data_IF_772645433602
#
_entry.id   IF_772645433602
#
_cell.length_a   1.000
_cell.length_b   1.000
_cell.length_c   1.000
_cell.angle_alpha   90.00
_cell.angle_beta   90.00
_cell.angle_gamma   90.00
#
_symmetry.space_group_name_H-M   'P 1'
#
loop_
_entity.id
_entity.type
_entity.pdbx_description
1 polymer ?
#
# COMPACT_ATOMS: atom_id res chain seq x y z
N UNK A 1 21.97 -9.13 -52.26
CA UNK A 1 20.11 -9.33 -52.19
C UNK A 1 19.69 -10.50 -51.04
N UNK A 2 19.72 -10.16 -49.90
CA UNK A 2 19.26 -10.76 -48.59
C UNK A 2 18.17 -11.25 -49.38
N UNK A 3 17.99 -12.53 -48.87
CA UNK A 3 16.73 -13.54 -49.23
C UNK A 3 15.77 -13.06 -48.12
N UNK A 4 14.53 -12.62 -48.69
CA UNK A 4 13.23 -12.26 -48.22
C UNK A 4 12.94 -13.09 -46.64
N UNK A 5 13.17 -14.16 -46.45
CA UNK A 5 13.20 -15.25 -45.68
C UNK A 5 14.29 -14.71 -44.27
N UNK A 6 14.75 -14.10 -44.60
CA UNK A 6 16.14 -13.74 -43.61
C UNK A 6 15.93 -11.94 -43.19
N UNK A 7 15.47 -11.47 -43.96
CA UNK A 7 14.60 -10.69 -43.40
C UNK A 7 13.70 -11.07 -42.78
N UNK A 8 12.13 -11.33 -43.26
CA UNK A 8 11.65 -11.53 -42.30
C UNK A 8 11.73 -12.38 -41.09
N UNK A 9 12.48 -13.16 -40.91
CA UNK A 9 13.01 -13.81 -39.43
C UNK A 9 13.72 -12.90 -38.63
N UNK A 10 14.55 -11.92 -39.46
CA UNK A 10 15.50 -10.99 -38.22
C UNK A 10 14.61 -9.81 -38.08
N UNK A 11 13.42 -9.68 -38.89
CA UNK A 11 12.27 -8.00 -38.35
C UNK A 11 11.67 -9.04 -37.32
N UNK A 12 10.93 -10.17 -37.48
CA UNK A 12 10.17 -10.94 -36.32
C UNK A 12 11.11 -10.93 -35.36
N UNK A 13 12.33 -11.63 -35.21
CA UNK A 13 13.12 -11.49 -33.74
C UNK A 13 12.91 -10.23 -33.70
N UNK A 14 13.34 -9.37 -34.02
CA UNK A 14 13.37 -7.66 -33.85
C UNK A 14 12.11 -6.97 -33.06
N UNK A 15 10.68 -7.61 -33.55
CA UNK A 15 9.82 -7.59 -33.12
C UNK A 15 9.26 -8.10 -31.67
N UNK A 16 9.53 -9.39 -31.94
CA UNK A 16 9.44 -10.13 -30.38
C UNK A 16 10.64 -9.53 -29.34
N UNK A 17 11.57 -9.22 -29.87
CA UNK A 17 12.34 -8.20 -28.51
C UNK A 17 12.14 -6.81 -27.99
N UNK A 18 11.10 -6.32 -28.93
CA UNK A 18 11.02 -4.88 -28.64
C UNK A 18 9.75 -5.35 -27.70
N UNK A 19 8.72 -6.61 -28.38
CA UNK A 19 7.41 -7.18 -27.30
C UNK A 19 7.93 -7.05 -25.49
N UNK A 20 9.39 -8.01 -25.76
CA UNK A 20 9.95 -8.32 -24.37
C UNK A 20 10.66 -7.01 -23.64
N UNK A 21 11.08 -6.23 -24.03
CA UNK A 21 11.45 -4.81 -23.68
C UNK A 21 10.58 -4.22 -23.04
N UNK A 22 9.72 -3.82 -24.06
CA UNK A 22 8.22 -3.06 -23.56
C UNK A 22 7.97 -4.20 -22.33
N UNK A 23 7.70 -5.06 -21.96
CA UNK A 23 7.36 -6.05 -20.84
C UNK A 23 8.29 -5.49 -20.26
N UNK A 24 9.48 -5.64 -20.41
CA UNK A 24 10.25 -5.17 -19.42
C UNK A 24 10.31 -4.04 -18.60
N UNK A 25 10.20 -2.96 -19.11
CA UNK A 25 9.87 -1.53 -18.90
C UNK A 25 8.76 -1.68 -18.19
N UNK A 26 7.43 -2.30 -19.16
CA UNK A 26 6.07 -1.80 -17.97
C UNK A 26 6.05 -2.23 -16.84
N UNK A 27 6.90 -3.72 -16.92
CA UNK A 27 7.16 -4.23 -15.27
C UNK A 27 8.31 -3.21 -14.51
N UNK A 28 9.14 -2.79 -14.71
CA UNK A 28 9.58 -2.15 -13.84
C UNK A 28 9.38 -0.98 -13.54
N UNK A 29 8.23 -0.33 -14.30
CA UNK A 29 7.13 0.78 -14.07
C UNK A 29 5.94 0.47 -12.90
N UNK A 30 5.55 -0.84 -13.11
CA UNK A 30 4.41 -1.59 -12.17
C UNK A 30 5.31 -1.35 -10.56
N UNK A 31 6.36 -2.00 -10.87
CA UNK A 31 7.52 -2.37 -10.04
C UNK A 31 7.30 -0.70 -8.85
N UNK A 32 7.99 0.19 -9.82
CA UNK A 32 8.48 1.48 -9.09
C UNK A 32 7.12 1.81 -8.14
N UNK A 33 6.09 2.38 -9.33
CA UNK A 33 4.66 2.72 -8.75
C UNK A 33 4.61 2.07 -6.83
N UNK A 34 4.79 0.67 -7.37
CA UNK A 34 3.73 0.11 -6.27
C UNK A 34 4.87 0.15 -5.10
N UNK A 35 6.44 0.51 -4.97
CA UNK A 35 7.43 0.76 -4.05
C UNK A 35 6.50 2.23 -3.71
N UNK A 36 6.41 3.06 -4.71
CA UNK A 36 5.99 4.50 -4.01
C UNK A 36 4.40 4.47 -3.09
N UNK A 37 3.65 3.50 -4.06
CA UNK A 37 2.26 3.58 -3.44
C UNK A 37 2.56 2.77 -1.97
N UNK A 38 3.53 1.82 -1.63
CA UNK A 38 3.84 1.27 -0.27
C UNK A 38 4.76 2.62 0.35
N UNK A 39 5.60 3.42 0.14
CA UNK A 39 5.75 4.70 1.01
C UNK A 39 4.89 5.55 1.09
N UNK A 40 4.20 6.02 0.37
CA UNK A 40 2.55 6.87 0.59
C UNK A 40 2.12 6.21 1.54
N UNK A 41 1.58 5.10 1.50
CA UNK A 41 0.73 4.30 2.63
C UNK A 41 1.33 4.06 4.07
N UNK A 42 3.29 3.87 3.95
CA UNK A 42 3.75 4.09 5.07
C UNK A 42 3.92 5.38 5.90
N UNK A 43 3.86 6.44 5.31
CA UNK A 43 3.86 7.46 5.55
C UNK A 43 2.32 8.37 6.15
N UNK A 44 1.12 7.47 5.34
CA UNK A 44 -0.16 8.00 6.17
C UNK A 44 -0.19 6.75 7.34
N UNK A 45 0.45 6.16 7.36
CA UNK A 45 0.82 5.52 9.04
C UNK A 45 1.36 6.04 9.74
N UNK A 46 2.38 6.80 9.64
CA UNK A 46 3.23 7.42 10.62
C UNK A 46 2.19 8.68 10.79
N UNK A 47 1.43 9.62 9.75
CA UNK A 47 0.86 10.75 9.83
C UNK A 47 -0.26 9.99 11.04
N UNK A 48 -1.11 8.77 10.89
CA UNK A 48 -2.07 8.43 11.93
C UNK A 48 -1.77 8.33 13.26
N UNK A 49 -0.30 7.44 13.43
CA UNK A 49 0.26 7.37 14.76
C UNK A 49 0.23 8.76 15.15
N UNK A 50 1.29 9.87 14.90
CA UNK A 50 1.35 11.48 15.28
C UNK A 50 -0.26 12.20 15.73
N UNK A 51 -1.25 11.47 14.85
CA UNK A 51 -2.35 12.34 15.16
C UNK A 51 -2.93 11.45 16.47
N UNK A 52 -2.73 10.06 16.81
CA UNK A 52 -2.84 9.35 18.13
C UNK A 52 -2.46 10.25 18.97
N UNK A 53 -1.22 10.86 18.76
CA UNK A 53 -0.77 11.43 20.05
C UNK A 53 -1.00 12.66 19.94
N UNK A 54 -1.49 13.07 18.93
CA UNK A 54 -1.79 14.66 19.43
C UNK A 54 -2.83 14.66 20.08
N UNK A 55 -3.96 13.52 20.29
CA UNK A 55 -5.31 13.44 20.31
C UNK A 55 -5.22 13.17 21.86
N UNK A 56 -4.33 11.95 22.10
CA UNK A 56 -3.41 11.87 23.96
C UNK A 56 -3.45 13.01 24.51
N UNK A 57 -2.43 14.14 23.51
CA UNK A 57 -2.26 14.96 24.43
C UNK A 57 -2.85 15.79 24.70
N UNK A 58 -4.15 16.10 23.89
CA UNK A 58 -5.12 17.34 24.05
C UNK A 58 -6.55 16.44 24.88
N UNK A 59 -6.42 14.89 25.22
CA UNK A 59 -7.25 14.65 26.02
C UNK A 59 -6.65 14.78 27.74
N UNK A 60 -5.33 14.69 27.53
CA UNK A 60 -4.74 14.88 28.82
C UNK A 60 -4.53 16.70 29.50
N UNK A 61 -4.61 17.19 28.80
CA UNK A 61 -4.99 18.86 28.78
C UNK A 61 -6.55 18.82 29.53
N UNK A 62 -7.26 18.68 28.72
CA UNK A 62 -8.78 18.24 29.19
C UNK A 62 -8.74 17.88 29.89
N UNK A 63 -8.36 16.87 30.44
CA UNK A 63 -7.56 15.77 31.76
C UNK A 63 -7.52 17.00 33.13
N UNK A 64 -6.60 17.45 32.86
CA UNK A 64 -5.79 18.69 33.83
C UNK A 64 -6.44 19.77 34.00
N UNK A 65 -7.18 19.90 32.89
CA UNK A 65 -7.90 21.45 33.30
C UNK A 65 -9.32 21.25 34.09
N UNK A 66 -9.71 20.30 33.76
CA UNK A 66 -11.11 19.42 34.36
C UNK A 66 -10.68 19.26 36.04
N UNK A 67 -9.48 18.97 36.07
CA UNK A 67 -9.23 18.62 37.64
C UNK A 67 -8.27 20.36 38.09
N UNK A 68 -8.36 21.02 37.11
CA UNK A 68 -7.77 22.51 38.04
C UNK A 68 -9.03 22.89 38.11
N UNK A 69 -10.07 22.83 37.45
CA UNK A 69 -11.38 23.64 37.66
C UNK A 69 -11.81 22.98 39.07
N UNK A 70 -12.13 21.51 39.41
CA UNK A 70 -12.29 21.02 40.37
C UNK A 70 -11.72 21.23 41.42
N UNK A 71 -10.40 21.43 41.39
CA UNK A 71 -9.69 22.43 42.55
C UNK A 71 -9.69 23.24 42.51
N UNK A 72 -10.22 24.61 41.58
CA UNK A 72 -10.61 25.81 42.08
C UNK A 72 -12.05 25.94 42.88
N UNK A 73 -13.07 25.52 42.13
CA UNK A 73 -14.28 25.00 42.80
C UNK A 73 -14.27 24.61 44.42
N UNK A 74 -13.38 23.25 44.30
CA UNK A 74 -13.47 22.88 46.03
C UNK A 74 -12.55 24.00 47.03
N UNK A 75 -11.98 24.77 46.25
CA UNK A 75 -10.79 25.42 47.78
C UNK A 75 -11.71 26.79 47.74
N UNK A 76 -12.23 27.14 46.42
CA UNK A 76 -13.52 28.59 46.72
C UNK A 76 -14.85 27.93 47.54
N UNK A 77 -14.66 26.66 47.67
CA UNK A 77 -15.95 26.10 48.79
C UNK A 77 -15.35 25.85 49.71
N UNK A 78 -14.82 25.68 50.62
CA UNK A 78 -14.19 25.49 51.90
C UNK A 78 -13.38 23.72 51.76
N UNK A 79 -14.03 23.11 51.08
CA UNK A 79 -14.14 21.50 50.88
C UNK A 79 -12.60 21.00 50.84
N UNK A 80 -12.71 20.15 51.97
CA UNK A 80 -11.45 18.92 52.19
C UNK A 80 -11.39 18.71 50.44
N UNK A 81 -10.41 18.33 49.93
CA UNK A 81 -9.20 17.32 49.35
C UNK A 81 -9.74 15.89 50.01
N UNK A 82 -9.83 15.79 51.31
CA UNK A 82 -10.18 14.50 51.64
C UNK A 82 -11.66 13.98 51.65
N UNK A 83 -12.51 14.54 51.09
CA UNK A 83 -13.43 14.42 51.06
C UNK A 83 -13.62 12.75 50.48
N UNK A 84 -14.31 11.92 50.76
CA UNK A 84 -15.02 10.37 49.67
C UNK A 84 -15.47 11.08 48.58
N UNK A 85 -16.18 11.66 48.29
CA UNK A 85 -16.60 12.23 47.15
C UNK A 85 -15.98 12.77 46.31
N UNK A 86 -15.01 13.88 46.77
CA UNK A 86 -13.68 14.66 45.73
C UNK A 86 -13.23 13.29 45.21
N UNK A 87 -12.38 12.58 45.92
CA UNK A 87 -11.55 11.30 45.67
C UNK A 87 -12.14 9.89 44.94
N UNK A 88 -13.87 10.05 45.19
CA UNK A 88 -14.22 8.68 44.01
C UNK A 88 -14.56 9.87 42.53
N UNK A 89 -14.91 11.27 42.58
CA UNK A 89 -14.73 11.54 41.14
C UNK A 89 -13.80 11.82 40.58
N UNK A 90 -12.43 12.13 41.11
CA UNK A 90 -10.99 12.39 40.88
C UNK A 90 -10.71 10.96 40.16
N UNK A 91 -11.05 9.67 41.19
CA UNK A 91 -10.86 8.50 40.42
C UNK A 91 -11.34 8.19 39.24
N UNK A 92 -12.72 8.84 39.17
CA UNK A 92 -13.09 8.55 38.30
C UNK A 92 -12.94 8.73 36.79
N UNK A 93 -12.45 10.28 36.92
CA UNK A 93 -12.30 11.54 35.56
C UNK A 93 -10.91 10.40 34.99
N UNK A 94 -9.86 10.03 35.79
CA UNK A 94 -8.90 9.81 35.88
C UNK A 94 -8.99 8.19 34.77
N UNK A 95 -10.09 7.48 35.25
CA UNK A 95 -9.77 6.04 34.96
C UNK A 95 -10.62 6.41 33.47
N UNK A 96 -11.84 7.13 33.47
CA UNK A 96 -11.93 7.46 32.18
C UNK A 96 -11.62 7.56 31.20
N UNK A 97 -10.51 9.30 31.28
CA UNK A 97 -9.83 9.96 30.54
C UNK A 97 -8.53 8.83 30.51
N UNK A 98 -8.20 7.73 30.89
CA UNK A 98 -7.23 6.81 30.75
C UNK A 98 -7.74 5.75 29.59
N UNK A 99 -8.84 5.08 29.95
CA UNK A 99 -9.77 4.25 29.12
C UNK A 99 -9.35 5.28 27.81
N UNK A 100 -10.23 6.37 27.84
CA UNK A 100 -10.30 6.92 26.43
C UNK A 100 -9.19 6.84 25.41
N UNK A 101 -8.02 7.35 26.30
CA UNK A 101 -6.71 7.45 25.93
C UNK A 101 -6.25 6.15 25.22
N UNK A 102 -6.33 5.25 25.99
CA UNK A 102 -6.15 3.52 25.79
C UNK A 102 -6.76 3.06 23.87
N UNK A 103 -8.03 3.61 23.80
CA UNK A 103 -9.36 3.53 23.05
C UNK A 103 -8.25 4.12 21.91
N UNK A 104 -8.63 5.33 22.10
CA UNK A 104 -7.39 6.40 20.91
C UNK A 104 -6.37 5.75 20.52
N UNK A 105 -5.37 5.47 21.38
CA UNK A 105 -3.68 5.12 20.82
C UNK A 105 -4.83 3.49 20.24
N UNK A 106 -4.67 2.60 20.68
CA UNK A 106 -5.45 1.90 19.92
C UNK A 106 -5.77 1.65 18.38
N UNK A 107 -6.95 2.51 18.17
CA UNK A 107 -7.59 2.80 16.83
C UNK A 107 -6.16 3.49 16.19
N UNK A 108 -5.91 4.00 16.11
CA UNK A 108 -4.66 5.04 15.93
C UNK A 108 -3.42 3.51 15.77
N UNK A 109 -3.32 2.72 16.25
CA UNK A 109 -2.04 1.70 15.88
C UNK A 109 -2.78 0.72 15.11
N UNK A 110 -4.40 -0.12 14.99
CA UNK A 110 -4.84 -0.22 14.31
C UNK A 110 -5.18 0.38 12.88
N UNK A 111 -5.75 1.15 12.67
CA UNK A 111 -5.54 2.26 11.46
C UNK A 111 -4.25 2.16 10.81
N UNK A 112 -3.14 2.30 11.64
CA UNK A 112 -1.96 2.24 11.09
C UNK A 112 -1.11 1.29 10.91
N UNK A 113 -1.48 -0.20 11.41
CA UNK A 113 -1.02 -1.47 10.64
C UNK A 113 -2.23 -1.78 9.91
N UNK A 114 -3.12 -0.85 9.60
CA UNK A 114 -3.89 -1.60 7.89
C UNK A 114 -3.31 -0.99 6.86
N UNK A 115 -3.13 0.51 7.07
CA UNK A 115 -2.19 1.43 5.84
C UNK A 115 -0.42 0.47 5.76
N UNK A 116 -0.05 0.05 6.58
CA UNK A 116 1.05 -0.58 6.55
C UNK A 116 0.81 -1.90 5.36
N UNK A 117 -0.41 -2.86 5.46
CA UNK A 117 -1.04 -3.80 5.34
C UNK A 117 -1.35 -3.90 3.90
N UNK A 118 -2.22 -2.51 3.82
CA UNK A 118 -2.22 -1.83 2.28
C UNK A 118 -1.05 -1.50 1.41
N UNK A 119 0.23 -1.02 2.22
CA UNK A 119 1.20 -0.58 1.22
C UNK A 119 1.86 -1.88 1.04
N UNK A 120 1.84 -2.81 1.93
CA UNK A 120 2.59 -4.52 1.37
C UNK A 120 1.62 -5.08 0.31
N UNK A 121 0.29 -5.27 0.74
CA UNK A 121 -0.58 -5.68 -0.80
C UNK A 121 -0.36 -4.73 -1.89
N UNK A 122 -0.07 -3.51 -2.09
CA UNK A 122 0.00 -2.96 -2.92
C UNK A 122 1.69 -3.65 -3.94
N UNK A 123 2.36 -3.55 -3.13
CA UNK A 123 3.63 -3.82 -3.73
C UNK A 123 3.73 -5.30 -4.33
N UNK A 124 2.83 -6.16 -3.23
CA UNK A 124 2.91 -7.81 -3.91
C UNK A 124 2.19 -7.59 -4.88
N UNK A 125 0.34 -6.79 -5.26
CA UNK A 125 0.23 -6.72 -6.46
C UNK A 125 1.15 -5.99 -7.79
N UNK A 126 1.68 -5.02 -7.67
CA UNK A 126 2.97 -4.40 -8.49
C UNK A 126 4.03 -5.47 -8.70
N UNK A 127 4.24 -6.65 -7.86
CA UNK A 127 4.92 -7.44 -8.44
C UNK A 127 4.59 -8.58 -9.01
N UNK A 128 3.39 -8.71 -8.83
CA UNK A 128 2.79 -9.70 -9.78
C UNK A 128 2.21 -9.34 -10.97
N UNK A 129 1.95 -8.30 -11.20
CA UNK A 129 1.31 -7.80 -12.25
C UNK A 129 2.86 -7.66 -13.07
N UNK A 130 4.11 -7.28 -12.30
CA UNK A 130 5.37 -6.98 -13.40
C UNK A 130 5.92 -8.33 -13.94
N UNK A 131 5.36 -10.10 -13.31
CA UNK A 131 5.64 -10.87 -13.35
C UNK A 131 4.48 -11.41 -14.78
N UNK A 132 3.49 -10.83 -14.61
CA UNK A 132 2.40 -11.55 -15.81
C UNK A 132 3.07 -10.53 -16.86
N UNK A 133 3.54 -9.42 -16.95
CA UNK A 133 3.31 -8.90 -17.98
C UNK A 133 5.04 -8.97 -19.04
N UNK A 134 5.38 -9.56 -18.28
CA UNK A 134 6.97 -10.13 -18.30
C UNK A 134 6.20 -11.81 -18.75
N UNK A 135 6.01 -12.56 -18.11
CA UNK A 135 5.47 -14.11 -18.92
C UNK A 135 4.17 -13.80 -20.30
N UNK A 136 3.43 -12.70 -19.87
CA UNK A 136 2.66 -12.75 -21.10
C UNK A 136 3.27 -11.89 -22.24
N UNK A 137 4.16 -11.19 -21.94
CA UNK A 137 5.02 -10.51 -23.72
C UNK A 137 5.39 -11.81 -23.83
N UNK A 138 6.28 -12.84 -23.33
CA UNK A 138 7.01 -14.11 -23.77
C UNK A 138 6.14 -15.13 -23.96
N UNK A 139 5.13 -15.50 -23.53
CA UNK A 139 3.48 -16.27 -24.22
C UNK A 139 2.93 -15.80 -25.39
N UNK A 140 3.05 -14.14 -25.66
CA UNK A 140 2.35 -13.73 -26.84
C UNK A 140 4.13 -14.24 -27.69
N UNK A 141 4.88 -14.09 -27.90
CA UNK A 141 5.90 -13.73 -28.59
C UNK A 141 6.17 -15.55 -29.01
N UNK A 142 5.87 -16.09 -27.60
CA UNK A 142 5.93 -17.52 -28.24
C UNK A 142 4.95 -18.39 -29.09
N UNK A 143 3.77 -17.88 -29.09
CA UNK A 143 2.47 -18.05 -29.82
C UNK A 143 2.46 -17.53 -31.24
N UNK A 144 3.35 -16.23 -31.37
CA UNK A 144 3.66 -15.52 -32.53
C UNK A 144 3.94 -16.32 -33.53
N UNK A 145 5.52 -16.45 -32.65
CA UNK A 145 6.23 -17.39 -33.59
C UNK A 145 6.17 -18.45 -34.16
N UNK A 146 5.16 -19.60 -32.95
CA UNK A 146 4.66 -21.00 -33.08
C UNK A 146 3.65 -20.86 -34.59
N UNK A 147 2.72 -19.73 -34.78
CA UNK A 147 2.12 -19.24 -35.22
C UNK A 147 1.98 -18.89 -37.26
N UNK A 148 3.43 -18.08 -36.81
CA UNK A 148 3.96 -18.21 -38.09
C UNK A 148 4.69 -19.03 -38.94
N UNK A 149 5.43 -19.70 -37.94
CA UNK A 149 5.82 -21.00 -38.26
C UNK A 149 4.87 -21.93 -39.38
N UNK A 150 3.92 -22.24 -38.60
CA UNK A 150 3.03 -23.43 -39.09
C UNK A 150 2.04 -23.03 -40.68
N UNK A 151 1.77 -21.18 -40.41
CA UNK A 151 1.11 -20.88 -42.04
C UNK A 151 2.77 -20.52 -43.10
N UNK A 152 3.81 -20.99 -42.83
CA UNK A 152 4.76 -20.86 -43.63
C UNK A 152 5.03 -22.01 -44.34
N UNK A 153 4.98 -23.13 -43.49
CA UNK A 153 5.23 -24.05 -43.46
C UNK A 153 3.85 -24.94 -44.52
N UNK A 154 2.68 -24.45 -44.22
CA UNK A 154 1.53 -25.10 -44.82
C UNK A 154 1.59 -24.47 -46.33
N UNK A 155 1.61 -22.79 -46.06
CA UNK A 155 1.91 -21.79 -47.78
C UNK A 155 2.85 -22.75 -48.49
N UNK A 156 4.24 -23.17 -48.26
CA UNK A 156 5.36 -23.92 -48.59
C UNK A 156 4.29 -24.96 -49.19
N UNK A 157 4.22 -25.78 -48.55
CA UNK A 157 3.95 -27.30 -48.66
C UNK A 157 2.64 -26.73 -49.85
N UNK A 158 1.46 -26.04 -50.40
CA UNK A 158 0.51 -25.78 -50.90
C UNK A 158 1.21 -25.43 -52.38
N UNK A 159 2.34 -24.87 -52.72
CA UNK A 159 2.98 -24.47 -53.42
C UNK A 159 3.87 -25.80 -53.81
N UNK A 160 4.02 -26.64 -53.31
CA UNK A 160 4.74 -28.10 -53.69
C UNK A 160 4.33 -29.32 -54.55
N UNK A 161 2.92 -29.00 -54.12
CA UNK A 161 1.57 -30.07 -54.50
C UNK A 161 0.55 -29.48 -55.49
N UNK A 162 0.86 -28.05 -55.76
CA UNK A 162 0.35 -27.56 -57.18
C UNK A 162 1.22 -27.64 -58.31
#
# INVERSE_FOLDING_TARGET
MGDPVTMAIVSTVASAGMSVVGGVQQANYAKAEAKFQQQQMNDAARDELLAGVQEETQRRKQLNDTMSTLNAMRAGRGLSLSSPSARVIEKTSITNASRDIGIAKTNAMVRSDSYRKQGQAARIKGQSAASSAIWGGVGDAAGTASRMDWDKFSTKMKSLLG
#
